data_IF_044576571606
#
_entry.id   IF_044576571606
#
_cell.length_a   1.000
_cell.length_b   1.000
_cell.length_c   1.000
_cell.angle_alpha   90.00
_cell.angle_beta   90.00
_cell.angle_gamma   90.00
#
_symmetry.space_group_name_H-M   'P 1'
#
loop_
_entity.id
_entity.type
_entity.pdbx_description
1 polymer ?
#
# COMPACT_ATOMS: atom_id res chain seq x y z
N UNK A 1 -18.06 -10.90 9.10
CA UNK A 1 -18.43 -9.42 8.95
C UNK A 1 -16.79 -9.17 8.08
N UNK A 2 -17.26 -7.83 7.12
CA UNK A 2 -16.47 -7.75 6.21
C UNK A 2 -15.46 -6.99 6.56
N UNK A 3 -13.94 -7.24 6.69
CA UNK A 3 -12.99 -6.62 7.04
C UNK A 3 -12.99 -5.35 6.26
N UNK A 4 -12.97 -4.47 6.80
CA UNK A 4 -12.70 -3.20 6.28
C UNK A 4 -11.38 -3.06 6.45
N UNK A 5 -10.90 -2.13 5.17
CA UNK A 5 -9.26 -1.56 4.62
C UNK A 5 -9.10 -0.22 4.52
N UNK A 6 -8.14 0.31 5.59
CA UNK A 6 -7.74 1.64 5.35
C UNK A 6 -6.40 1.56 3.92
N UNK A 7 -6.45 1.57 3.19
CA UNK A 7 -5.25 1.97 2.09
C UNK A 7 -4.45 3.51 2.38
N UNK A 8 -3.34 3.46 2.78
CA UNK A 8 -2.62 4.60 2.80
C UNK A 8 -1.64 4.32 1.79
N UNK A 9 -1.18 5.61 1.72
CA UNK A 9 -0.46 6.05 0.19
C UNK A 9 0.25 6.55 1.38
N UNK A 10 1.73 6.09 1.48
CA UNK A 10 2.71 6.91 2.78
C UNK A 10 4.09 8.10 1.22
N UNK A 11 4.03 7.28 0.60
CA UNK A 11 4.82 8.02 -0.60
C UNK A 11 4.66 7.91 -2.31
N UNK A 12 4.69 8.81 -2.91
CA UNK A 12 4.51 8.67 -4.25
C UNK A 12 5.43 8.72 -5.10
N UNK A 13 6.44 8.46 -4.52
CA UNK A 13 8.13 7.83 -5.05
C UNK A 13 8.38 6.43 -5.60
N UNK A 14 8.64 6.01 -6.51
CA UNK A 14 8.86 5.12 -6.79
C UNK A 14 10.48 4.82 -7.60
N UNK A 15 10.99 3.77 -7.89
CA UNK A 15 11.89 3.27 -9.18
C UNK A 15 12.06 3.53 -10.03
N UNK A 16 10.11 2.63 -10.19
CA UNK A 16 9.79 2.07 -11.31
C UNK A 16 8.93 2.72 -12.06
N UNK A 17 8.61 2.87 -13.46
CA UNK A 17 7.20 3.72 -13.99
C UNK A 17 6.49 2.86 -14.56
N UNK A 18 5.99 2.06 -13.96
CA UNK A 18 5.23 0.96 -14.19
C UNK A 18 3.99 1.44 -15.41
N UNK A 19 3.56 1.24 -16.33
CA UNK A 19 2.08 1.41 -16.92
C UNK A 19 1.12 1.02 -16.11
N UNK A 20 0.80 0.42 -15.47
CA UNK A 20 -0.45 -0.18 -14.64
C UNK A 20 -0.01 0.12 -13.20
N UNK A 21 0.73 1.01 -13.23
CA UNK A 21 0.77 2.01 -11.52
C UNK A 21 -0.73 2.72 -11.69
N UNK A 22 -1.68 2.55 -10.71
CA UNK A 22 -2.48 3.16 -10.50
C UNK A 22 -2.55 4.66 -9.79
N UNK A 23 -1.74 4.60 -8.96
CA UNK A 23 -1.37 6.23 -8.15
C UNK A 23 -0.30 7.09 -9.37
N UNK A 24 0.25 6.31 -9.72
CA UNK A 24 1.28 7.14 -11.20
C UNK A 24 2.63 7.50 -10.83
N UNK A 25 2.58 6.27 -9.44
CA UNK A 25 3.84 6.48 -9.13
C UNK A 25 5.24 6.46 -9.71
N UNK A 26 6.61 7.33 -9.34
CA UNK A 26 7.46 7.03 -10.41
C UNK A 26 8.66 7.61 -9.85
N UNK A 27 9.82 7.98 -10.52
CA UNK A 27 11.23 8.04 -9.96
C UNK A 27 11.27 10.19 -10.24
N UNK A 28 9.88 10.48 -10.87
CA UNK A 28 10.09 11.79 -10.42
C UNK A 28 8.83 12.57 -9.76
N UNK A 29 8.41 11.89 -8.88
CA UNK A 29 7.73 12.04 -7.97
C UNK A 29 8.69 12.15 -6.91
N UNK A 30 8.19 13.36 -5.36
CA UNK A 30 9.07 13.40 -4.48
C UNK A 30 8.08 13.65 -3.09
N UNK A 31 7.08 13.56 -3.26
CA UNK A 31 6.03 13.52 -2.24
C UNK A 31 5.97 11.99 -1.00
N UNK A 32 6.26 12.35 -0.42
CA UNK A 32 6.09 11.68 0.89
C UNK A 32 5.75 11.82 2.15
N UNK A 33 4.75 11.14 2.71
CA UNK A 33 4.06 11.11 4.29
C UNK A 33 5.31 12.02 5.47
N UNK A 34 5.08 12.84 5.79
CA UNK A 34 5.41 13.17 7.15
C UNK A 34 5.41 12.38 7.79
N UNK A 35 6.48 12.19 9.14
CA UNK A 35 6.28 11.19 10.59
C UNK A 35 5.22 12.03 11.60
N UNK A 36 5.06 13.78 11.38
CA UNK A 36 4.15 13.79 12.09
C UNK A 36 2.19 14.07 11.60
N UNK A 37 2.39 13.97 10.48
CA UNK A 37 1.55 13.53 9.28
C UNK A 37 0.91 11.88 9.79
N UNK A 38 1.84 10.77 9.74
CA UNK A 38 1.66 9.45 9.72
C UNK A 38 1.60 9.29 11.38
N UNK A 39 1.81 9.86 12.96
CA UNK A 39 1.56 10.09 13.92
C UNK A 39 -0.01 10.65 14.24
N UNK A 40 -0.24 11.91 13.32
CA UNK A 40 -1.89 12.40 13.13
C UNK A 40 -2.74 11.10 12.74
N UNK A 41 -2.20 10.83 11.55
CA UNK A 41 -3.51 9.56 10.54
C UNK A 41 -3.20 8.45 12.04
N UNK A 42 -2.32 8.38 12.04
CA UNK A 42 -2.76 6.81 13.06
C UNK A 42 -4.00 7.14 14.38
N UNK A 43 -3.40 8.18 14.92
CA UNK A 43 -4.50 8.59 15.96
C UNK A 43 -6.11 8.51 15.69
N UNK A 44 -6.31 9.20 13.74
CA UNK A 44 -7.69 9.12 13.80
C UNK A 44 -8.16 7.67 12.93
N UNK A 45 -7.35 6.93 12.85
CA UNK A 45 -7.50 5.50 12.69
C UNK A 45 -8.06 4.71 14.15
N UNK A 46 -9.12 3.90 13.83
CA UNK A 46 -9.52 2.93 14.87
C UNK A 46 -8.34 1.76 14.86
N UNK A 47 -8.12 1.55 16.41
CA UNK A 47 -7.34 0.26 16.95
C UNK A 47 -8.23 -0.59 17.08
N UNK A 48 -7.88 -2.11 17.77
CA UNK A 48 -8.09 -3.32 17.96
C UNK A 48 -8.65 -4.29 16.63
N UNK A 49 -9.28 -5.04 17.23
CA UNK A 49 -9.51 -6.50 16.27
C UNK A 49 -9.84 -5.90 15.01
N UNK A 50 -10.72 -4.95 15.03
CA UNK A 50 -11.15 -4.74 13.46
C UNK A 50 -10.39 -3.38 12.62
N UNK A 51 -9.75 -3.53 12.66
CA UNK A 51 -8.48 -2.59 12.42
C UNK A 51 -7.66 -2.97 11.06
N UNK A 52 -8.16 -2.91 10.51
CA UNK A 52 -6.90 -3.53 9.04
C UNK A 52 -6.42 -2.64 8.22
N UNK A 53 -5.00 -1.88 7.96
CA UNK A 53 -4.46 -1.28 7.36
C UNK A 53 -3.91 -1.96 6.02
N UNK A 54 -3.32 -0.99 5.29
CA UNK A 54 -2.32 -1.61 4.06
C UNK A 54 -1.79 -0.18 3.72
N UNK A 55 -0.40 -0.57 3.63
CA UNK A 55 0.87 0.42 3.22
C UNK A 55 0.49 0.15 1.79
N UNK A 56 0.33 1.53 0.51
CA UNK A 56 0.33 1.09 -1.11
C UNK A 56 1.20 2.28 -1.88
N UNK A 57 1.26 2.34 -3.20
CA UNK A 57 1.39 3.65 -3.16
C UNK A 57 2.89 3.04 -4.30
N UNK A 58 3.76 4.50 -3.61
CA UNK A 58 5.41 4.10 -4.35
C UNK A 58 5.48 3.03 -3.77
N UNK A 59 7.18 3.26 -3.76
CA UNK A 59 8.45 1.95 -3.15
C UNK A 59 8.61 3.14 -1.42
N UNK A 60 7.91 1.82 -0.93
CA UNK A 60 8.22 2.87 0.65
C UNK A 60 9.43 2.41 1.27
N UNK A 61 10.08 1.60 0.77
CA UNK A 61 12.01 1.16 1.35
C UNK A 61 12.82 2.28 0.69
N UNK A 62 12.05 3.42 -0.34
CA UNK A 62 13.14 4.40 -0.60
C UNK A 62 12.65 5.77 0.15
N UNK A 63 11.50 5.76 1.30
CA UNK A 63 11.30 7.25 2.08
C UNK A 63 12.35 6.88 2.49
N UNK A 64 12.97 8.71 2.62
CA UNK A 64 14.11 9.00 4.13
C UNK A 64 13.68 8.57 5.59
N UNK A 65 14.06 7.75 6.54
CA UNK A 65 12.86 7.64 7.84
C UNK A 65 12.16 6.07 7.93
N UNK A 66 11.81 5.66 6.28
CA UNK A 66 10.26 4.55 6.02
C UNK A 66 10.20 3.96 7.57
N UNK A 67 10.92 3.23 8.13
CA UNK A 67 10.76 2.79 9.36
C UNK A 67 10.40 3.45 10.15
N UNK A 68 10.44 4.99 10.70
CA UNK A 68 9.57 5.70 11.75
C UNK A 68 8.40 5.48 11.46
N UNK A 69 8.06 5.93 10.10
CA UNK A 69 6.68 5.97 9.47
C UNK A 69 5.54 4.47 9.65
N UNK A 70 6.48 3.64 8.82
CA UNK A 70 5.83 2.17 9.23
C UNK A 70 5.43 2.02 10.62
N UNK A 71 6.53 1.90 11.92
CA UNK A 71 5.88 1.86 13.43
C UNK A 71 5.06 2.87 13.54
N UNK A 72 4.66 4.17 13.15
CA UNK A 72 3.50 4.99 13.39
C UNK A 72 2.67 4.43 12.70
N UNK A 73 2.43 4.44 11.38
CA UNK A 73 1.21 3.97 11.25
C UNK A 73 0.24 2.40 11.57
N UNK A 74 1.21 1.58 11.62
CA UNK A 74 1.00 0.25 12.16
C UNK A 74 0.69 0.28 13.63
N UNK A 75 0.81 1.40 14.19
CA UNK A 75 0.93 1.25 15.74
C UNK A 75 -0.52 1.09 16.31
N UNK A 76 -0.86 -0.50 17.02
CA UNK A 76 -2.44 -0.61 17.68
C UNK A 76 -3.18 -1.27 16.89
N UNK A 77 -2.86 -1.77 15.20
CA UNK A 77 -4.00 -2.11 14.15
C UNK A 77 -3.65 -4.17 14.56
N UNK A 78 -4.90 -4.61 13.94
CA UNK A 78 -4.58 -5.88 14.22
C UNK A 78 -4.22 -6.44 13.00
N UNK A 79 -4.33 -6.03 11.36
CA UNK A 79 -3.86 -6.63 10.28
C UNK A 79 -2.80 -5.18 9.88
N UNK A 80 -1.90 -5.21 9.41
CA UNK A 80 -1.57 -4.88 8.12
C UNK A 80 -0.70 -5.57 7.00
N UNK A 81 -1.27 -4.88 5.67
CA UNK A 81 -0.56 -4.87 4.55
C UNK A 81 0.69 -4.16 3.59
N UNK A 82 1.05 -4.49 3.33
CA UNK A 82 2.44 -4.04 2.92
C UNK A 82 2.88 -4.48 1.73
N UNK A 83 2.13 -3.37 -0.04
CA UNK A 83 2.49 -3.39 -1.34
C UNK A 83 4.24 -2.95 -1.56
N UNK A 84 4.92 -3.64 -1.63
CA UNK A 84 6.49 -3.59 -2.58
C UNK A 84 6.48 -3.96 -3.86
N UNK A 85 7.46 -3.32 -4.52
CA UNK A 85 7.67 -3.75 -5.82
C UNK A 85 9.67 -4.67 -5.32
N UNK A 86 9.57 -4.61 -3.97
CA UNK A 86 11.44 -5.24 -3.34
C UNK A 86 12.34 -4.70 -3.92
N UNK A 87 12.71 -3.78 -4.35
CA UNK A 87 13.87 -2.70 -4.89
C UNK A 87 14.92 -3.13 -3.75
N UNK A 88 14.45 -3.20 -2.60
CA UNK A 88 15.24 -3.18 -1.37
C UNK A 88 16.12 -4.76 -1.17
N UNK A 89 15.94 -5.63 -1.58
CA UNK A 89 16.89 -6.73 -2.14
C UNK A 89 18.18 -6.12 -2.79
N UNK A 90 18.45 -5.36 -3.52
CA UNK A 90 19.67 -5.14 -4.54
C UNK A 90 20.75 -5.25 -3.27
N UNK A 91 20.29 -3.99 -2.18
CA UNK A 91 21.82 -4.24 -1.56
C UNK A 91 21.17 -5.18 -0.15
N UNK A 92 22.78 -5.35 0.27
CA UNK A 92 22.05 -6.13 1.83
C UNK A 92 21.89 -5.37 2.99
N UNK A 93 22.45 -4.16 3.25
CA UNK A 93 22.07 -3.59 4.02
C UNK A 93 20.43 -3.04 4.02
N UNK A 94 19.98 -2.34 2.75
CA UNK A 94 18.32 -2.18 3.02
C UNK A 94 17.60 -3.44 3.48
N UNK A 95 18.11 -4.47 2.93
CA UNK A 95 17.20 -5.98 3.05
C UNK A 95 17.16 -6.23 4.59
N UNK A 96 18.57 -5.78 5.30
CA UNK A 96 18.53 -6.37 6.74
C UNK A 96 17.95 -4.79 7.38
N UNK A 97 17.87 -3.70 7.14
CA UNK A 97 16.39 -2.80 7.57
C UNK A 97 15.41 -3.24 7.43
N UNK A 98 14.94 -3.26 5.62
CA UNK A 98 13.88 -3.81 6.12
C UNK A 98 13.02 -4.53 7.20
N UNK A 99 13.87 -6.15 6.98
CA UNK A 99 13.64 -7.10 7.95
C UNK A 99 13.85 -6.78 9.45
N UNK A 100 14.47 -5.67 9.51
CA UNK A 100 14.16 -5.33 11.48
C UNK A 100 13.16 -4.42 11.79
N UNK A 101 12.55 -3.64 10.13
CA UNK A 101 11.71 -2.24 10.40
C UNK A 101 10.26 -3.50 10.15
N UNK A 102 9.99 -4.59 9.82
CA UNK A 102 8.95 -5.30 9.97
C UNK A 102 8.86 -6.32 11.25
N UNK A 103 10.03 -6.29 11.52
CA UNK A 103 9.79 -7.14 13.12
C UNK A 103 9.94 -6.49 14.20
N UNK A 104 10.24 -4.97 13.72
CA UNK A 104 9.43 -4.01 15.11
C UNK A 104 7.78 -3.79 14.93
N UNK A 105 7.22 -3.92 13.99
CA UNK A 105 5.93 -3.19 13.69
C UNK A 105 4.97 -3.52 14.42
N UNK A 106 4.46 -3.10 15.74
CA UNK A 106 3.35 -3.29 16.68
C UNK A 106 1.93 -3.92 16.10
N UNK A 107 1.91 -4.74 15.38
CA UNK A 107 0.89 -5.64 14.66
C UNK A 107 0.03 -7.02 14.95
N UNK A 108 -0.48 -7.29 15.00
CA UNK A 108 -0.47 -8.72 15.52
C UNK A 108 -0.60 -10.07 13.85
N UNK A 109 -0.77 -9.21 12.75
CA UNK A 109 -0.68 -9.91 11.87
C UNK A 109 -0.25 -9.02 11.08
N UNK A 110 1.33 -9.34 9.99
CA UNK A 110 1.21 -8.62 8.90
C UNK A 110 1.91 -9.27 7.41
N UNK A 111 0.93 -9.20 6.62
CA UNK A 111 1.25 -9.14 4.97
C UNK A 111 1.76 -8.69 3.94
N UNK A 112 2.82 -8.94 3.78
CA UNK A 112 3.88 -8.71 2.78
C UNK A 112 3.67 -9.24 1.17
N UNK A 113 3.02 -8.11 0.23
CA UNK A 113 2.85 -8.46 -1.00
C UNK A 113 3.91 -7.59 -1.87
N UNK A 114 3.97 -8.67 -2.61
CA UNK A 114 5.32 -8.36 -3.47
C UNK A 114 4.90 -8.32 -4.97
N UNK A 115 4.81 -6.74 -5.79
CA UNK A 115 4.43 -6.83 -6.69
C UNK A 115 5.18 -7.76 -7.72
N UNK A 116 4.69 -8.62 -8.55
CA UNK A 116 5.01 -8.94 -9.67
C UNK A 116 4.54 -9.57 -10.68
N UNK A 117 4.56 -8.49 -11.75
CA UNK A 117 3.72 -8.59 -12.79
C UNK A 117 4.53 -8.65 -14.19
N UNK A 118 3.95 -9.16 -15.60
CA UNK A 118 4.77 -8.64 -16.80
C UNK A 118 4.90 -7.34 -17.07
N UNK A 119 4.44 -6.41 -16.64
CA UNK A 119 4.09 -5.36 -16.72
C UNK A 119 5.37 -4.26 -15.72
N UNK A 120 6.33 -5.43 -14.79
CA UNK A 120 7.38 -4.89 -14.31
C UNK A 120 8.57 -5.14 -15.13
N UNK A 121 9.62 -4.19 -15.01
CA UNK A 121 10.85 -4.54 -15.52
C UNK A 121 11.54 -5.79 -15.81
N UNK A 122 11.97 -6.53 -16.59
CA UNK A 122 12.20 -8.04 -17.04
C UNK A 122 13.26 -8.19 -15.80
N UNK A 123 14.48 -7.43 -15.17
CA UNK A 123 15.11 -7.12 -14.14
C UNK A 123 14.21 -7.47 -13.14
N UNK A 124 13.00 -7.69 -12.45
CA UNK A 124 11.89 -7.36 -11.31
C UNK A 124 12.60 -8.51 -10.25
N UNK A 125 12.69 -7.80 -9.35
CA UNK A 125 13.42 -7.77 -8.07
C UNK A 125 12.34 -8.44 -7.08
N UNK A 126 11.33 -9.11 -7.59
CA UNK A 126 10.02 -9.75 -6.81
C UNK A 126 10.06 -10.81 -6.64
N UNK A 127 10.47 -11.51 -7.65
CA UNK A 127 11.06 -13.03 -7.28
C UNK A 127 11.61 -13.25 -6.25
N UNK A 128 13.21 -12.31 -5.93
CA UNK A 128 14.20 -12.49 -5.42
C UNK A 128 13.64 -12.38 -3.72
N UNK A 129 12.94 -11.18 -3.92
CA UNK A 129 12.46 -10.07 -2.77
C UNK A 129 11.28 -11.00 -1.87
N UNK A 130 10.54 -12.16 -2.95
CA UNK A 130 9.67 -13.05 -2.29
C UNK A 130 10.48 -14.32 -1.84
N UNK A 131 11.63 -14.82 -2.50
CA UNK A 131 12.46 -16.02 -1.58
C UNK A 131 13.25 -15.06 -0.46
N UNK A 132 13.88 -13.93 -0.56
CA UNK A 132 14.58 -13.28 0.48
C UNK A 132 13.54 -13.38 1.97
N UNK A 133 12.45 -12.30 1.50
CA UNK A 133 11.69 -12.91 2.32
C UNK A 133 10.75 -13.80 3.43
N UNK A 134 10.89 -14.76 2.39
CA UNK A 134 10.39 -15.74 2.80
C UNK A 134 11.28 -16.94 3.97
N UNK A 135 12.47 -16.66 3.47
CA UNK A 135 13.55 -17.32 3.96
C UNK A 135 13.53 -16.39 5.29
N UNK A 136 13.65 -14.94 5.72
CA UNK A 136 14.26 -14.05 6.70
C UNK A 136 12.84 -14.50 7.60
N UNK A 137 11.81 -14.61 7.36
CA UNK A 137 10.34 -14.96 8.06
C UNK A 137 9.49 -16.44 8.48
N UNK A 138 10.22 -16.98 7.63
CA UNK A 138 10.25 -18.87 8.11
C UNK A 138 9.25 -19.46 9.24
N UNK A 139 10.02 -18.79 10.50
CA UNK A 139 9.91 -18.91 11.90
C UNK A 139 9.01 -18.11 12.40
N UNK A 140 8.16 -17.26 11.46
CA UNK A 140 7.42 -15.90 12.03
C UNK A 140 6.23 -15.81 11.80
N UNK A 141 5.07 -16.16 12.89
CA UNK A 141 3.75 -17.18 12.16
C UNK A 141 3.34 -16.16 11.95
N UNK A 142 3.37 -14.68 12.71
CA UNK A 142 2.63 -13.88 12.44
C UNK A 142 2.88 -12.75 11.33
N UNK A 143 3.78 -12.90 10.32
CA UNK A 143 4.65 -12.83 9.38
C UNK A 143 4.36 -13.51 7.83
N UNK A 144 2.99 -13.12 7.14
CA UNK A 144 3.26 -13.68 5.65
C UNK A 144 3.47 -13.16 4.30
N UNK A 145 4.38 -13.93 3.33
CA UNK A 145 4.79 -12.89 2.11
C UNK A 145 3.83 -13.78 1.17
N UNK A 146 4.01 -12.87 -0.03
CA UNK A 146 2.92 -13.42 -0.66
C UNK A 146 2.98 -12.63 -2.37
N UNK A 147 2.94 -13.13 -3.42
CA UNK A 147 2.66 -12.12 -4.53
C UNK A 147 1.45 -11.32 -4.76
N UNK A 148 1.13 -10.29 -5.05
CA UNK A 148 -0.26 -9.19 -5.78
C UNK A 148 -0.34 -9.86 -7.05
N UNK A 149 -1.46 -10.78 -7.31
CA UNK A 149 -1.58 -11.51 -8.71
C UNK A 149 -2.32 -12.93 -8.56
N UNK A 150 -1.38 -13.51 -7.50
CA UNK A 150 -1.91 -15.15 -8.06
C UNK A 150 -3.52 -15.18 -8.05
N UNK A 151 -4.34 -14.24 -7.60
CA UNK A 151 -5.59 -14.63 -7.68
C UNK A 151 -6.23 -15.01 -8.64
N UNK A 152 -5.70 -14.93 -9.94
CA UNK A 152 -6.08 -15.38 -11.22
C UNK A 152 -6.81 -14.30 -11.59
N UNK A 153 -7.27 -13.28 -11.02
CA UNK A 153 -8.22 -12.04 -11.38
C UNK A 153 -7.03 -10.78 -12.05
N UNK A 154 -7.03 -10.76 -13.38
CA UNK A 154 -5.94 -10.27 -14.37
C UNK A 154 -6.68 -8.46 -13.93
N UNK A 155 -6.49 -8.44 -12.41
CA UNK A 155 -6.71 -6.88 -12.29
C UNK A 155 -5.33 -5.55 -12.52
N UNK A 156 -5.92 -5.40 -13.81
CA UNK A 156 -4.47 -4.51 -14.48
C UNK A 156 -5.27 -2.79 -13.64
N UNK A 157 -4.73 -2.37 -12.94
CA UNK A 157 -5.25 -1.09 -12.50
C UNK A 157 -4.65 -0.47 -13.48
N UNK A 158 -5.39 0.46 -14.67
CA UNK A 158 -4.92 0.61 -15.48
C UNK A 158 -4.48 2.67 -15.25
N UNK A 159 -3.90 3.16 -14.13
CA UNK A 159 -3.61 4.45 -13.80
C UNK A 159 -2.75 5.04 -15.05
N UNK A 160 -1.77 4.93 -15.54
CA UNK A 160 -1.04 5.43 -16.50
C UNK A 160 -1.65 4.67 -17.93
N UNK A 161 -2.12 3.55 -18.04
CA UNK A 161 -2.57 3.01 -18.88
C UNK A 161 -3.61 3.44 -19.75
N UNK A 162 -4.51 4.13 -18.61
CA UNK A 162 -5.80 4.69 -19.15
C UNK A 162 -5.24 6.20 -20.31
N UNK A 163 -4.29 6.45 -19.63
CA UNK A 163 -3.44 7.76 -20.13
C UNK A 163 -3.14 7.48 -21.71
N UNK A 164 -2.06 5.88 -21.90
CA UNK A 164 -1.51 4.99 -23.14
C UNK A 164 -2.57 4.67 -23.64
N UNK A 165 -3.53 4.83 -23.73
CA UNK A 165 -4.47 3.57 -24.59
C UNK A 165 -4.21 2.32 -24.55
N UNK A 166 -4.02 1.68 -23.34
CA UNK A 166 -3.89 0.27 -23.64
C UNK A 166 -5.17 -0.71 -23.91
N UNK A 167 -5.53 -1.86 -24.12
CA UNK A 167 -6.25 -2.23 -25.59
C UNK A 167 -7.66 -2.32 -24.49
N UNK A 168 -8.71 -1.97 -24.97
CA UNK A 168 -10.06 -2.37 -24.33
C UNK A 168 -9.94 -3.40 -23.17
N UNK A 169 -9.38 -4.96 -23.86
CA UNK A 169 -9.77 -5.79 -23.15
C UNK A 169 -9.36 -5.49 -21.73
N UNK A 170 -8.41 -4.57 -21.25
CA UNK A 170 -7.94 -3.90 -20.05
C UNK A 170 -8.93 -2.80 -19.40
N UNK A 171 -9.67 -2.52 -20.07
CA UNK A 171 -10.21 -1.05 -19.50
C UNK A 171 -11.52 -1.13 -18.70
N UNK A 172 -12.04 -2.60 -18.64
CA UNK A 172 -13.27 -2.79 -18.17
C UNK A 172 -12.99 -3.40 -16.77
N UNK A 173 -11.48 -3.14 -16.30
CA UNK A 173 -11.05 -3.67 -15.09
C UNK A 173 -11.09 -2.10 -13.96
N UNK A 174 -11.12 -1.14 -14.52
CA UNK A 174 -10.83 -0.03 -14.29
C UNK A 174 -12.16 1.09 -13.59
N UNK A 175 -12.87 0.25 -12.86
CA UNK A 175 -14.65 0.57 -12.48
C UNK A 175 -14.09 0.73 -11.07
N UNK A 176 -13.85 2.22 -10.14
CA UNK A 176 -14.45 2.86 -8.95
C UNK A 176 -15.95 1.54 -8.84
N UNK A 177 -16.02 0.75 -9.09
CA UNK A 177 -17.39 -0.32 -8.90
C UNK A 177 -17.76 0.10 -7.47
N UNK A 178 -19.35 0.21 -6.85
CA UNK A 178 -19.63 0.51 -5.60
C UNK A 178 -19.62 -0.53 -4.95
N UNK A 179 -19.23 -1.56 -5.38
CA UNK A 179 -18.15 -2.89 -4.32
C UNK A 179 -17.22 -2.50 -3.69
N UNK A 180 -16.53 -1.85 -4.43
CA UNK A 180 -15.43 -0.97 -3.29
C UNK A 180 -15.53 -0.16 -2.00
N UNK A 181 -16.74 0.06 -1.90
CA UNK A 181 -17.20 1.05 -0.91
C UNK A 181 -16.80 0.71 0.30
N UNK A 182 -16.47 -0.38 0.86
CA UNK A 182 -15.93 -0.80 2.53
C UNK A 182 -14.34 -0.09 2.66
N UNK A 183 -13.48 -0.06 1.73
CA UNK A 183 -12.30 0.55 1.93
C UNK A 183 -12.16 1.88 1.59
N UNK A 184 -11.22 2.56 2.88
CA UNK A 184 -10.89 3.63 2.74
C UNK A 184 -9.32 4.15 2.06
N UNK A 185 -9.02 5.11 1.07
CA UNK A 185 -7.94 5.37 0.85
C UNK A 185 -7.50 7.01 1.47
N UNK A 186 -6.35 6.90 1.60
CA UNK A 186 -5.96 8.23 2.09
C UNK A 186 -4.46 7.92 1.78
N UNK A 187 -3.85 9.34 1.57
CA UNK A 187 -3.04 9.94 0.49
C UNK A 187 -1.75 10.31 1.27
N UNK A 188 -0.70 10.49 0.86
CA UNK A 188 0.70 10.73 1.28
C UNK A 188 0.33 12.55 1.84
N UNK A 189 -0.75 13.31 1.18
CA UNK A 189 -1.06 14.71 2.26
C UNK A 189 -1.99 14.60 3.04
N UNK A 190 -2.62 13.47 3.20
CA UNK A 190 -3.89 13.22 4.30
C UNK A 190 -5.06 13.46 3.87
N UNK A 191 -4.81 13.73 2.55
CA UNK A 191 -6.39 13.76 1.78
C UNK A 191 -7.05 12.12 1.84
N UNK A 192 -8.44 11.77 2.11
CA UNK A 192 -8.95 10.65 2.03
C UNK A 192 -9.57 10.84 0.89
N UNK A 193 -9.51 9.81 -0.01
CA UNK A 193 -10.44 9.93 -1.41
C UNK A 193 -11.41 8.47 -1.31
N UNK A 194 -12.30 9.02 -2.38
CA UNK A 194 -13.53 8.06 -2.31
C UNK A 194 -13.34 6.67 -2.66
N UNK A 195 -12.46 6.54 -3.81
CA UNK A 195 -12.25 5.74 -4.82
C UNK A 195 -11.22 5.03 -4.11
N UNK A 196 -10.65 3.79 -3.80
CA UNK A 196 -9.68 3.18 -3.35
C UNK A 196 -8.05 3.32 -4.27
N UNK A 197 -8.33 3.56 -5.40
CA UNK A 197 -7.92 3.55 -6.84
C UNK A 197 -6.39 5.58 -6.50
N UNK A 198 -7.22 5.83 -5.20
CA UNK A 198 -7.06 7.70 -5.41
C UNK A 198 -7.26 8.25 -5.99
N UNK A 199 -8.31 8.21 -6.41
CA UNK A 199 -9.77 9.07 -7.31
C UNK A 199 -10.57 9.80 -6.63
N UNK A 200 -10.72 11.09 -7.01
CA UNK A 200 -12.26 11.84 -6.54
C UNK A 200 -11.84 11.68 -4.89
N UNK A 201 -10.82 12.95 -4.87
CA UNK A 201 -10.44 13.70 -3.18
C UNK A 201 -11.76 13.98 -2.65
N UNK A 202 -11.82 13.67 -1.11
CA UNK A 202 -13.30 14.39 -0.81
C UNK A 202 -12.29 15.49 0.78
N UNK A 203 -11.37 15.03 1.53
CA UNK A 203 -11.28 16.02 2.12
C UNK A 203 -9.74 15.81 3.07
N UNK A 204 -9.12 16.62 4.14
CA UNK A 204 -8.50 16.27 4.92
C UNK A 204 -8.77 15.27 6.34
N UNK A 205 -7.98 14.32 6.29
CA UNK A 205 -8.59 13.65 7.44
C UNK A 205 -8.69 14.34 9.15
N UNK A 206 -7.78 15.29 8.98
CA UNK A 206 -8.18 15.84 10.20
C UNK A 206 -9.19 17.17 10.25
N UNK A 207 -10.45 16.59 9.28
CA UNK A 207 -11.55 17.82 8.90
C UNK A 207 -12.36 16.52 9.32
N UNK A 208 -12.36 15.95 9.97
CA UNK A 208 -13.62 14.92 10.29
C UNK A 208 -13.36 13.91 11.16
N UNK A 209 -14.63 13.06 11.47
CA UNK A 209 -14.32 11.86 11.96
C UNK A 209 -14.53 10.74 11.48
N UNK A 210 -13.75 9.69 11.68
CA UNK A 210 -13.14 8.45 10.66
C UNK A 210 -14.83 7.47 10.67
N UNK A 211 -15.79 7.33 11.54
CA UNK A 211 -16.73 6.74 11.49
C UNK A 211 -17.71 7.42 10.60
N UNK A 212 -17.93 8.48 10.74
CA UNK A 212 -19.00 9.66 10.04
C UNK A 212 -18.50 9.63 8.83
N UNK A 213 -17.27 9.33 8.22
CA UNK A 213 -16.66 9.85 7.23
C UNK A 213 -16.89 7.90 5.98
N UNK A 214 -16.83 6.94 6.98
CA UNK A 214 -16.99 6.07 6.46
C UNK A 214 -18.52 5.63 6.49
N UNK A 215 -19.23 5.92 7.50
CA UNK A 215 -20.53 5.64 6.76
C UNK A 215 -20.98 6.67 5.55
N UNK A 216 -20.94 7.47 5.18
CA UNK A 216 -20.71 8.33 4.24
C UNK A 216 -20.19 7.91 2.79
N UNK A 217 -19.16 6.72 2.99
CA UNK A 217 -18.60 6.22 1.67
C UNK A 217 -19.17 4.82 1.22
N UNK A 218 -20.62 4.33 2.52
CA UNK A 218 -21.20 3.05 2.04
C UNK A 218 -23.10 3.63 1.19
N UNK A 219 -23.50 4.92 1.64
CA UNK A 219 -24.11 5.65 1.44
C UNK A 219 -24.30 5.46 -0.26
#
# INVERSE_FOLDING_TARGET
MSKHETTIRLTNFCNETCDHCMFRSGPSNKTHMTEKMSQQLNEWLPKGVDSNISVMGGEVSLIPNYGDLMRNTFQGHYQGGIMTNGVFVKQKATLDEFVRVILSLDTQNITIRISQSQFHSKDGYGQEAFEKLKQSFKHKHRIFVQFAGDLGLNIVLVGRAYDNNVPSKYQDVAMCDNAMNDNMFVDENGIIHWCPLGESPYKHFSQCDYYETREKMID
#
